data_IF_153618669039
#
_entry.id   IF_153618669039
#
_cell.length_a   1.000
_cell.length_b   1.000
_cell.length_c   1.000
_cell.angle_alpha   90.00
_cell.angle_beta   90.00
_cell.angle_gamma   90.00
#
_symmetry.space_group_name_H-M   'P 1'
#
loop_
_entity.id
_entity.type
_entity.pdbx_description
1 polymer ?
#
# COMPACT_ATOMS: atom_id res chain seq x y z
N UNK A 1 0.51 21.71 2.04
CA UNK A 1 -0.06 20.56 2.45
C UNK A 1 -1.60 20.53 2.33
N UNK A 2 -1.69 21.69 3.57
CA UNK A 2 -3.19 21.85 4.25
C UNK A 2 -4.01 22.75 2.91
N UNK A 3 -3.17 23.47 2.72
CA UNK A 3 -3.43 24.65 1.36
C UNK A 3 -3.68 23.87 0.35
N UNK A 4 -3.24 22.75 -0.04
CA UNK A 4 -2.77 22.26 -1.41
C UNK A 4 -4.34 21.38 -1.09
N UNK A 5 -4.48 20.45 -0.13
CA UNK A 5 -5.92 19.95 -0.03
C UNK A 5 -7.00 20.81 -0.18
N UNK A 6 -7.02 22.09 0.59
CA UNK A 6 -7.95 23.25 0.35
C UNK A 6 -8.54 23.55 -1.26
N UNK A 7 -7.41 23.40 -1.80
CA UNK A 7 -7.30 24.08 -3.17
C UNK A 7 -8.03 22.79 -4.27
N UNK A 8 -7.33 21.58 -3.93
CA UNK A 8 -8.08 20.47 -4.74
C UNK A 8 -9.48 20.40 -4.05
N UNK A 9 -9.66 20.15 -3.30
CA UNK A 9 -11.18 20.46 -2.65
C UNK A 9 -11.80 21.27 -3.08
N UNK A 10 -11.40 22.82 -4.00
CA UNK A 10 -12.09 24.08 -4.38
C UNK A 10 -12.55 23.73 -5.42
N UNK A 11 -11.04 22.88 -6.19
CA UNK A 11 -11.50 22.63 -8.04
C UNK A 11 -12.57 21.71 -7.83
N UNK A 12 -12.58 20.75 -7.16
CA UNK A 12 -14.00 19.35 -7.31
C UNK A 12 -15.12 20.38 -6.95
N UNK A 13 -14.98 21.07 -6.13
CA UNK A 13 -16.15 21.86 -5.94
C UNK A 13 -16.76 22.69 -7.11
N UNK A 14 -16.30 23.27 -7.85
CA UNK A 14 -16.16 23.94 -8.97
C UNK A 14 -16.34 23.30 -9.90
N UNK A 15 -15.96 21.98 -10.69
CA UNK A 15 -16.56 21.42 -11.66
C UNK A 15 -16.07 19.61 -10.71
N UNK A 16 -17.05 19.50 -10.41
CA UNK A 16 -17.32 17.51 -9.92
C UNK A 16 -17.40 16.73 -11.68
N UNK A 17 -17.46 16.87 -12.33
CA UNK A 17 -17.31 16.28 -13.65
C UNK A 17 -15.70 16.10 -14.23
N UNK A 18 -14.98 16.98 -13.51
CA UNK A 18 -13.30 17.07 -14.11
C UNK A 18 -12.49 15.95 -13.38
N UNK A 19 -12.02 15.20 -14.07
CA UNK A 19 -11.12 13.97 -13.61
C UNK A 19 -9.99 14.46 -13.05
N UNK A 20 -9.31 15.54 -13.81
CA UNK A 20 -8.30 16.03 -13.30
C UNK A 20 -8.54 16.65 -11.69
N UNK A 21 -9.26 17.57 -11.56
CA UNK A 21 -9.80 17.99 -10.42
C UNK A 21 -9.87 16.79 -8.99
N UNK A 22 -10.53 15.75 -9.69
CA UNK A 22 -10.27 14.05 -8.61
C UNK A 22 -9.19 13.74 -8.85
N UNK A 23 -8.08 14.02 -9.78
CA UNK A 23 -6.82 12.97 -9.81
C UNK A 23 -6.32 14.08 -8.76
N UNK A 24 -5.70 15.57 -8.82
CA UNK A 24 -5.32 16.30 -8.04
C UNK A 24 -5.82 16.73 -6.54
N UNK A 25 -6.96 16.16 -6.05
CA UNK A 25 -7.16 15.84 -4.48
C UNK A 25 -6.61 14.25 -4.54
N UNK A 26 -7.10 13.55 -5.22
CA UNK A 26 -5.80 11.96 -5.03
C UNK A 26 -4.69 12.49 -4.67
N UNK A 27 -3.78 13.12 -5.19
CA UNK A 27 -2.15 13.16 -5.40
C UNK A 27 -2.25 14.50 -4.01
N UNK A 28 -2.98 15.37 -3.74
CA UNK A 28 -3.51 16.08 -2.21
C UNK A 28 -2.68 14.91 -0.90
N UNK A 29 -4.10 13.97 -0.94
CA UNK A 29 -4.10 13.02 -0.01
C UNK A 29 -3.36 11.96 -0.27
N UNK A 30 -2.39 11.71 -0.89
CA UNK A 30 -1.35 10.99 -1.11
C UNK A 30 -0.46 11.56 -0.15
N UNK A 31 0.01 12.87 -0.77
CA UNK A 31 1.20 13.78 -0.10
C UNK A 31 0.44 14.04 1.59
N UNK A 32 -0.41 14.21 1.57
CA UNK A 32 -0.94 13.85 3.47
C UNK A 32 -0.89 12.72 3.91
N UNK A 33 -1.07 11.28 3.07
CA UNK A 33 -0.49 9.79 3.87
C UNK A 33 0.82 9.73 4.11
N UNK A 34 1.90 10.54 3.54
CA UNK A 34 3.37 10.12 3.16
C UNK A 34 3.81 11.09 4.31
N UNK A 35 3.10 12.36 4.50
CA UNK A 35 3.85 13.55 5.40
C UNK A 35 3.30 13.41 6.63
N UNK A 36 2.16 12.82 7.05
CA UNK A 36 1.15 12.91 7.75
C UNK A 36 0.85 11.82 8.52
N UNK A 37 1.75 10.85 8.80
CA UNK A 37 2.23 9.56 9.73
C UNK A 37 1.31 8.76 8.86
N UNK A 38 1.08 8.82 7.54
CA UNK A 38 0.63 6.98 7.06
C UNK A 38 -1.04 6.76 7.50
N UNK A 39 -1.39 8.06 8.29
CA UNK A 39 -3.23 8.24 8.03
C UNK A 39 -4.10 6.88 7.49
N UNK A 40 -4.58 6.05 7.37
CA UNK A 40 -5.42 5.25 7.04
C UNK A 40 -6.82 5.85 6.32
N UNK A 41 -6.91 6.87 7.03
CA UNK A 41 -8.13 8.14 6.68
C UNK A 41 -7.80 8.59 5.34
N UNK A 42 -6.33 8.98 5.07
CA UNK A 42 -5.83 9.48 4.15
C UNK A 42 -5.94 8.92 2.50
N UNK A 43 -5.48 7.50 3.25
CA UNK A 43 -5.13 6.76 1.67
C UNK A 43 -6.10 6.39 1.15
N UNK A 44 -7.22 6.07 1.98
CA UNK A 44 -8.77 5.83 1.80
C UNK A 44 -9.69 6.75 0.50
N UNK A 45 -8.97 8.46 1.12
CA UNK A 45 -9.72 9.30 0.38
C UNK A 45 -8.82 9.42 -0.77
N UNK A 46 -7.57 9.23 -0.89
CA UNK A 46 -6.53 9.32 -2.26
C UNK A 46 -7.10 8.34 -3.17
N UNK A 47 -7.44 7.27 -2.74
CA UNK A 47 -8.02 5.80 -3.85
C UNK A 47 -9.26 6.24 -3.90
N UNK A 48 -9.90 6.78 -3.67
CA UNK A 48 -11.32 6.85 -3.58
C UNK A 48 -11.27 8.29 -4.70
N UNK A 49 -10.61 9.08 -4.41
CA UNK A 49 -10.55 10.55 -5.63
C UNK A 49 -9.80 9.88 -6.85
N UNK A 50 -9.06 9.17 -6.73
CA UNK A 50 -8.78 8.60 -8.00
C UNK A 50 -9.62 7.68 -8.50
N UNK A 51 -10.11 6.38 -8.27
CA UNK A 51 -11.41 5.86 -8.64
C UNK A 51 -12.37 6.70 -9.10
N UNK A 52 -12.65 7.63 -8.36
CA UNK A 52 -13.94 9.01 -9.13
C UNK A 52 -13.51 9.73 -10.34
N UNK A 53 -12.10 9.89 -9.97
CA UNK A 53 -11.67 10.81 -11.44
C UNK A 53 -12.14 9.85 -12.69
N UNK A 54 -11.58 8.45 -12.76
CA UNK A 54 -11.77 7.21 -13.85
C UNK A 54 -13.58 7.78 -14.32
N UNK A 55 -14.47 7.38 -12.71
CA UNK A 55 -15.89 7.33 -12.73
C UNK A 55 -16.12 8.25 -13.53
N UNK A 56 -15.91 9.78 -13.22
CA UNK A 56 -16.26 11.09 -13.86
C UNK A 56 -15.83 11.48 -15.17
N UNK A 57 -14.56 11.19 -15.79
CA UNK A 57 -14.11 11.54 -16.50
C UNK A 57 -13.26 10.19 -17.09
N UNK A 58 -13.65 9.56 -18.68
CA UNK A 58 -13.06 8.66 -19.09
C UNK A 58 -11.54 9.06 -19.70
N UNK A 59 -10.95 10.11 -20.12
CA UNK A 59 -9.77 10.73 -19.59
C UNK A 59 -8.79 10.29 -19.13
N UNK A 60 -9.66 10.38 -17.54
CA UNK A 60 -8.74 10.23 -16.70
C UNK A 60 -7.88 9.05 -16.24
N UNK A 61 -8.71 8.00 -16.95
CA UNK A 61 -8.01 6.28 -17.22
C UNK A 61 -7.47 6.71 -18.51
N UNK A 62 -6.96 7.47 -18.85
CA UNK A 62 -5.83 7.60 -19.79
C UNK A 62 -4.71 8.60 -19.40
N UNK A 63 -4.74 8.55 -17.84
CA UNK A 63 -3.52 9.37 -17.49
C UNK A 63 -2.98 8.45 -16.61
N UNK A 64 -1.29 8.34 -17.63
CA UNK A 64 -0.04 7.26 -16.48
C UNK A 64 0.15 7.97 -15.41
N UNK A 65 -0.03 8.99 -15.08
CA UNK A 65 0.53 9.34 -13.48
C UNK A 65 -0.02 8.65 -12.80
N UNK A 66 -2.02 9.09 -13.34
CA UNK A 66 -2.68 8.62 -12.45
C UNK A 66 -2.65 7.35 -11.81
N UNK A 67 -2.40 5.92 -12.33
CA UNK A 67 -2.31 4.84 -12.40
C UNK A 67 -1.23 4.53 -11.59
N UNK A 68 0.31 4.74 -11.96
CA UNK A 68 1.37 5.13 -10.95
C UNK A 68 1.41 5.84 -9.91
N UNK A 69 0.90 7.01 -9.48
CA UNK A 69 0.36 7.50 -8.10
C UNK A 69 -0.49 6.26 -7.47
N UNK A 70 -1.62 5.87 -7.81
CA UNK A 70 -2.58 4.68 -7.55
C UNK A 70 -1.75 3.42 -6.75
N UNK A 71 -0.56 3.31 -8.17
CA UNK A 71 -0.07 1.78 -7.94
C UNK A 71 1.00 1.88 -6.30
N UNK A 72 1.42 3.09 -6.33
CA UNK A 72 2.49 3.92 -5.54
C UNK A 72 2.14 3.39 -3.81
N UNK A 73 0.86 4.19 -4.14
CA UNK A 73 0.13 4.17 -2.67
C UNK A 73 -0.26 2.52 -2.07
N UNK A 74 -0.75 2.04 -3.29
CA UNK A 74 -1.60 0.73 -2.86
C UNK A 74 -0.34 -0.65 -2.10
N UNK A 75 1.10 -0.45 -3.39
CA UNK A 75 2.19 -0.62 -2.85
C UNK A 75 2.68 -0.52 -1.45
N UNK A 76 2.40 0.68 -1.06
CA UNK A 76 2.47 1.25 0.40
C UNK A 76 1.40 0.46 1.39
N UNK A 77 0.37 -0.19 0.84
CA UNK A 77 -0.66 -0.77 1.56
C UNK A 77 -0.62 -2.01 1.82
N UNK A 78 0.84 -2.71 0.96
CA UNK A 78 0.23 -4.47 0.48
C UNK A 78 -0.55 -4.35 -0.33
N UNK A 79 -0.97 -3.85 -0.46
CA UNK A 79 -2.28 -4.50 -1.99
C UNK A 79 -1.68 -4.46 -3.32
N UNK A 80 -0.61 -5.40 -3.15
CA UNK A 80 0.02 -6.00 -4.48
C UNK A 80 -0.33 -5.80 -5.25
N UNK A 81 -1.24 -6.73 -5.58
CA UNK A 81 -2.05 -7.10 -7.37
C UNK A 81 -2.82 -6.06 -7.73
N UNK A 82 -3.10 -4.94 -7.12
CA UNK A 82 -3.55 -3.61 -7.73
C UNK A 82 -2.24 -2.62 -7.43
N UNK A 83 -1.62 -2.50 -6.88
CA UNK A 83 -0.26 -2.30 -7.77
C UNK A 83 0.66 -2.50 -8.98
N UNK A 84 0.79 -3.52 -9.16
CA UNK A 84 1.18 -4.44 -10.11
C UNK A 84 0.11 -4.42 -11.32
N UNK A 85 -1.64 -3.78 -10.93
CA UNK A 85 -2.38 -3.52 -12.15
C UNK A 85 -2.11 -2.16 -13.09
N UNK A 86 -1.85 -1.46 -11.60
CA UNK A 86 -1.75 0.02 -12.18
C UNK A 86 -0.41 0.27 -12.61
N UNK A 87 0.57 -0.46 -12.21
CA UNK A 87 1.92 -0.50 -12.45
C UNK A 87 1.88 -0.53 -14.31
N UNK A 88 1.46 -1.68 -14.23
CA UNK A 88 1.01 -2.32 -15.78
C UNK A 88 0.54 -1.17 -16.70
N UNK A 89 -1.03 -1.04 -16.70
CA UNK A 89 -1.76 0.19 -16.61
C UNK A 89 -0.94 1.56 -17.18
N UNK A 90 -0.28 2.06 -16.50
CA UNK A 90 0.81 3.17 -16.25
C UNK A 90 1.88 2.97 -17.58
N UNK A 91 2.38 1.73 -17.40
CA UNK A 91 3.21 1.63 -18.51
C UNK A 91 2.61 0.84 -20.19
N UNK A 92 1.83 0.59 -20.45
CA UNK A 92 0.73 0.31 -21.76
C UNK A 92 0.57 1.83 -21.80
N UNK A 93 0.10 2.96 -21.36
CA UNK A 93 -0.09 4.45 -21.37
C UNK A 93 1.05 5.24 -22.34
N UNK A 94 2.34 4.52 -21.30
CA UNK A 94 3.13 5.54 -21.54
C UNK A 94 4.31 4.60 -21.95
N UNK A 95 4.68 3.61 -22.90
CA UNK A 95 5.68 2.49 -22.78
C UNK A 95 6.90 3.43 -23.27
N UNK A 96 7.28 4.69 -23.34
CA UNK A 96 8.52 5.39 -23.09
C UNK A 96 8.93 6.02 -21.95
N UNK A 97 7.76 5.88 -20.86
CA UNK A 97 8.28 6.00 -19.47
C UNK A 97 8.54 4.71 -18.97
N UNK A 98 10.08 4.32 -18.66
CA UNK A 98 10.73 3.28 -18.42
C UNK A 98 10.40 2.75 -16.25
N UNK A 99 9.59 4.01 -15.86
CA UNK A 99 9.96 3.91 -14.17
C UNK A 99 8.53 2.77 -14.11
N UNK A 100 7.53 2.80 -14.72
CA UNK A 100 6.66 2.33 -14.32
C UNK A 100 6.44 0.51 -14.64
N UNK A 101 7.10 0.28 -15.58
CA UNK A 101 7.66 -1.36 -16.38
C UNK A 101 8.50 -1.09 -15.59
N UNK A 102 9.65 -0.79 -15.00
CA UNK A 102 10.78 -0.92 -14.03
C UNK A 102 10.48 -1.33 -12.42
N UNK A 103 9.50 -0.43 -12.09
CA UNK A 103 8.84 -0.86 -10.82
C UNK A 103 7.85 -1.50 -10.86
N UNK A 104 6.96 -2.50 -11.76
CA UNK A 104 6.35 -3.71 -12.13
C UNK A 104 7.51 -4.75 -11.51
N UNK A 105 8.62 -4.73 -12.54
CA UNK A 105 9.65 -5.94 -12.83
C UNK A 105 9.87 -5.83 -11.55
N UNK A 106 9.96 -5.10 -10.28
CA UNK A 106 10.87 -4.97 -9.38
C UNK A 106 9.68 -6.03 -8.65
N UNK A 107 8.81 -5.63 -8.55
CA UNK A 107 7.76 -6.11 -7.48
C UNK A 107 7.31 -7.26 -7.49
N UNK A 108 7.05 -7.93 -9.02
CA UNK A 108 7.38 -9.04 -8.97
C UNK A 108 8.53 -9.82 -8.58
N UNK A 109 9.32 -9.73 -9.09
CA UNK A 109 10.83 -10.19 -8.85
C UNK A 109 10.91 -10.07 -6.98
N UNK A 110 10.86 -9.24 -6.14
CA UNK A 110 10.42 -8.77 -4.46
C UNK A 110 9.22 -10.06 -4.25
N UNK A 111 8.39 -10.42 -4.92
CA UNK A 111 7.10 -11.01 -4.22
C UNK A 111 7.86 -12.10 -4.62
N UNK A 112 8.38 -12.71 -6.01
CA UNK A 112 8.73 -13.95 -5.84
C UNK A 112 9.79 -14.31 -4.82
N UNK A 113 10.88 -13.33 -4.73
CA UNK A 113 11.53 -13.98 -3.54
C UNK A 113 10.77 -14.09 -2.63
N UNK A 114 10.17 -13.69 -1.87
CA UNK A 114 9.70 -13.00 -0.46
C UNK A 114 8.79 -15.08 -0.52
N UNK A 115 8.11 -15.18 -1.83
CA UNK A 115 7.29 -16.39 -1.48
C UNK A 115 8.46 -17.95 -1.88
N UNK A 116 9.40 -17.71 -1.94
CA UNK A 116 10.22 -18.36 -1.91
C UNK A 116 11.20 -18.65 -0.83
N UNK A 117 11.58 -17.58 -0.21
CA UNK A 117 11.81 -17.08 1.35
C UNK A 117 10.86 -17.96 2.40
N UNK A 118 9.74 -17.83 1.91
CA UNK A 118 8.55 -18.07 2.88
C UNK A 118 8.37 -19.77 2.61
N UNK A 119 8.03 -19.85 2.03
CA UNK A 119 8.54 -21.68 1.27
C UNK A 119 9.57 -22.11 1.88
N UNK A 120 10.70 -21.82 1.94
CA UNK A 120 11.85 -22.47 2.22
C UNK A 120 12.18 -22.41 3.72
N UNK A 121 11.92 -21.42 4.32
CA UNK A 121 12.01 -20.79 5.58
C UNK A 121 13.28 -20.12 5.79
N UNK A 122 13.55 -19.30 4.70
CA UNK A 122 15.19 -18.63 4.62
C UNK A 122 15.96 -19.67 4.44
N UNK A 123 15.84 -20.78 3.67
CA UNK A 123 16.88 -21.94 3.68
C UNK A 123 17.24 -22.32 4.93
N UNK A 124 16.54 -22.16 6.15
CA UNK A 124 16.68 -22.98 7.48
C UNK A 124 17.06 -24.51 7.76
N UNK A 125 17.98 -25.25 7.95
CA UNK A 125 17.51 -26.72 7.64
C UNK A 125 18.84 -27.38 9.24
N UNK A 126 18.33 -28.48 8.85
CA UNK A 126 18.59 -29.65 10.00
C UNK A 126 18.35 -28.46 11.77
N UNK A 127 19.65 -28.67 12.27
CA UNK A 127 20.04 -28.63 14.13
C UNK A 127 19.43 -26.48 14.01
N UNK A 128 19.84 -25.67 13.00
CA UNK A 128 19.52 -24.30 12.99
C UNK A 128 18.25 -24.12 12.85
N UNK A 129 17.39 -25.12 12.31
CA UNK A 129 16.21 -24.73 12.23
C UNK A 129 15.90 -25.02 13.62
N UNK A 130 15.76 -26.08 14.06
CA UNK A 130 15.27 -26.33 14.99
C UNK A 130 15.69 -25.86 16.80
N UNK A 131 16.92 -24.92 16.29
CA UNK A 131 17.16 -24.25 17.55
C UNK A 131 16.28 -22.84 17.01
N UNK A 132 16.05 -22.47 15.76
CA UNK A 132 14.98 -21.28 16.15
C UNK A 132 13.22 -21.43 16.31
N UNK A 133 13.28 -22.83 16.03
CA UNK A 133 11.88 -23.06 15.81
C UNK A 133 11.23 -23.59 17.35
N UNK A 134 12.04 -23.71 18.32
CA UNK A 134 11.53 -24.36 19.93
C UNK A 134 11.29 -22.99 20.36
N UNK A 135 10.70 -23.24 21.61
CA UNK A 135 9.81 -22.64 22.28
C UNK A 135 10.57 -21.19 22.49
N UNK A 136 9.61 -19.99 22.42
CA UNK A 136 10.69 -18.53 22.75
C UNK A 136 10.87 -18.41 24.03
N UNK A 137 11.87 -18.38 24.96
CA UNK A 137 12.23 -17.89 25.85
C UNK A 137 11.65 -16.70 26.55
N UNK A 138 10.73 -16.66 27.32
CA UNK A 138 10.16 -15.18 28.15
C UNK A 138 10.68 -14.32 28.28
N UNK A 139 12.14 -13.99 28.73
CA UNK A 139 12.83 -13.37 28.36
C UNK A 139 13.21 -12.57 27.31
N UNK A 140 12.90 -13.63 26.14
CA UNK A 140 12.79 -12.42 24.54
C UNK A 140 11.63 -11.83 24.58
N UNK A 141 10.53 -12.11 25.18
CA UNK A 141 9.55 -11.23 24.98
C UNK A 141 9.47 -9.88 25.82
N UNK A 142 10.25 -9.49 26.37
CA UNK A 142 10.78 -7.80 26.68
C UNK A 142 9.58 -7.97 28.14
N UNK A 143 8.53 -6.04 27.35
CA UNK A 143 7.63 -5.74 28.02
C UNK A 143 6.51 -6.58 28.12
N UNK A 144 6.36 -7.47 27.04
CA UNK A 144 5.16 -9.06 27.19
C UNK A 144 5.62 -10.03 28.05
N UNK A 145 6.47 -10.62 28.47
CA UNK A 145 7.19 -11.41 29.24
C UNK A 145 7.41 -11.19 30.70
N UNK A 146 7.35 -9.68 31.43
CA UNK A 146 7.57 -9.66 32.47
C UNK A 146 5.47 -9.83 33.22
N UNK A 147 5.95 -9.72 34.66
CA UNK A 147 4.66 -10.11 35.33
C UNK A 147 3.30 -9.07 34.80
N UNK A 148 3.68 -8.05 34.65
CA UNK A 148 2.64 -7.10 33.56
C UNK A 148 2.78 -6.51 32.43
N UNK A 149 2.86 -7.79 31.12
CA UNK A 149 2.88 -7.89 29.81
C UNK A 149 1.64 -8.37 29.68
N UNK A 150 0.76 -8.06 28.58
CA UNK A 150 -0.42 -8.78 28.30
C UNK A 150 -0.62 -9.87 28.41
N UNK A 151 -1.55 -10.61 29.54
CA UNK A 151 -1.94 -11.84 28.83
C UNK A 151 -2.16 -12.41 27.35
N UNK A 152 -1.95 -13.23 26.87
CA UNK A 152 -2.04 -13.76 25.46
C UNK A 152 -3.76 -14.41 26.00
N UNK A 153 -4.20 -13.36 25.18
CA UNK A 153 -5.92 -14.22 24.77
C UNK A 153 -5.84 -15.41 24.70
N UNK A 154 -7.19 -16.56 25.51
CA UNK A 154 -6.83 -17.40 25.07
C UNK A 154 -7.51 -18.03 23.64
N UNK A 155 -6.92 -18.84 23.30
CA UNK A 155 -7.22 -19.09 21.68
C UNK A 155 -8.63 -18.87 20.93
N UNK A 156 -9.30 -19.62 22.26
CA UNK A 156 -10.73 -19.28 22.39
C UNK A 156 -11.47 -17.90 22.14
N UNK A 157 -10.85 -16.66 22.17
CA UNK A 157 -11.32 -15.54 22.42
C UNK A 157 -10.74 -14.87 21.47
N UNK A 158 -10.08 -15.67 20.24
CA UNK A 158 -9.72 -14.89 19.25
C UNK A 158 -10.48 -14.78 17.93
N UNK A 159 -10.59 -13.28 17.50
CA UNK A 159 -11.12 -13.52 16.48
C UNK A 159 -10.57 -12.90 15.02
N UNK A 160 -11.37 -13.75 13.53
CA UNK A 160 -10.59 -13.10 12.66
C UNK A 160 -10.55 -11.63 12.52
N UNK A 161 -9.43 -11.06 12.28
CA UNK A 161 -8.96 -10.01 11.77
C UNK A 161 -9.82 -8.96 11.43
N UNK A 162 -10.30 -7.95 11.19
CA UNK A 162 -11.13 -6.52 10.25
C UNK A 162 -10.93 -7.12 8.55
#
# INVERSE_FOLDING_TARGET
>A
LRESLAQAEAAVRCDPRDGQSWYVLGNAHVSLFFAGGQSPGSARRALAAYAQAERVDPTAAANPDLHLNRATLLQYLERFQGALEGLSRASDLAPQWEEPRRRHQQLIGYLGDLCRLLETRGKLRGKRRRGVAGPVPLPLLGPLGGAGGPRPSPIAGLRPGP
#
